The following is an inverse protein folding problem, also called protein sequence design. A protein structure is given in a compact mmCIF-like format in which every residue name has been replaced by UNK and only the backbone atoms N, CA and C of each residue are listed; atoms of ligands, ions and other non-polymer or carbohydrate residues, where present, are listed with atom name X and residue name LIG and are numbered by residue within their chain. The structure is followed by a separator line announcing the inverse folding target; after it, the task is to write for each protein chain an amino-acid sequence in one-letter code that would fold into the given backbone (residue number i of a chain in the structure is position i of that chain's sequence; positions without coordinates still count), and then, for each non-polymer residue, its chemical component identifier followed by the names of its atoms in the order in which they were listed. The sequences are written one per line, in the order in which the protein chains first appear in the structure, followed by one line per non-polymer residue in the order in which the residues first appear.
data_IF_333304289048
#
_entry.id   IF_333304289048
#
_cell.length_a   1.000
_cell.length_b   1.000
_cell.length_c   1.000
_cell.angle_alpha   90.00
_cell.angle_beta   90.00
_cell.angle_gamma   90.00
#
_symmetry.space_group_name_H-M   'P 1'
#
loop_
_entity.id
_entity.type
_entity.pdbx_description
1 polymer ?
#
# COMPACT_ATOMS: atom_id res chain seq x y z
N UNK A 1 -9.01 -4.85 14.20
CA UNK A 1 -10.15 -3.85 13.49
C UNK A 1 -9.57 -2.79 14.11
N UNK A 2 -9.62 -1.74 13.24
CA UNK A 2 -9.31 -0.19 13.70
C UNK A 2 -9.99 0.40 14.48
N UNK A 3 -9.45 1.01 15.82
CA UNK A 3 -10.82 1.61 16.58
C UNK A 3 -10.64 3.12 16.72
N UNK A 4 -11.50 4.11 16.95
CA UNK A 4 -10.83 5.35 16.93
C UNK A 4 -12.53 5.92 18.13
N UNK A 5 -11.71 6.27 19.48
CA UNK A 5 -12.47 6.22 20.37
C UNK A 5 -13.34 5.30 20.86
N UNK A 6 -12.95 4.06 20.99
CA UNK A 6 -14.00 3.27 21.56
C UNK A 6 -15.01 2.54 20.48
N UNK A 7 -14.98 3.30 19.27
CA UNK A 7 -15.56 2.74 17.86
C UNK A 7 -14.62 2.70 16.79
N UNK A 8 -15.51 1.91 16.32
CA UNK A 8 -14.95 0.98 14.79
C UNK A 8 -14.94 2.20 13.74
N UNK A 9 -13.82 2.72 13.13
CA UNK A 9 -13.49 3.67 12.10
C UNK A 9 -13.82 3.65 10.76
N UNK A 10 -14.07 4.20 10.85
CA UNK A 10 -15.08 4.41 9.45
C UNK A 10 -14.34 5.20 7.61
N UNK A 11 -13.95 4.96 6.98
CA UNK A 11 -13.36 5.45 6.24
C UNK A 11 -14.09 6.33 5.27
N UNK A 12 -13.87 7.09 5.21
CA UNK A 12 -14.46 8.56 4.17
C UNK A 12 -15.60 7.21 2.80
N UNK A 13 -15.06 6.85 2.18
CA UNK A 13 -16.12 5.72 1.22
C UNK A 13 -16.90 4.58 2.43
N UNK A 14 -16.86 4.59 3.60
CA UNK A 14 -17.81 4.29 4.46
C UNK A 14 -17.70 2.59 4.52
N UNK A 15 -16.23 2.07 4.77
CA UNK A 15 -15.94 0.84 5.38
C UNK A 15 -14.74 0.69 6.32
N UNK A 16 -14.89 -0.27 6.97
CA UNK A 16 -14.20 -0.65 8.15
C UNK A 16 -12.47 -1.36 7.53
N UNK A 17 -11.44 -0.50 8.66
CA UNK A 17 -10.03 -1.00 8.48
C UNK A 17 -10.03 -2.19 9.31
N UNK A 18 -9.01 -3.21 8.70
CA UNK A 18 -8.22 -4.49 9.83
C UNK A 18 -7.02 -3.90 9.19
N UNK A 19 -6.80 -3.30 10.34
CA UNK A 19 -5.31 -3.90 10.61
C UNK A 19 -4.59 -5.48 10.97
N UNK A 20 -3.44 -5.82 9.94
CA UNK A 20 -3.12 -7.18 9.92
C UNK A 20 -1.35 -7.02 9.99
N UNK A 21 -0.95 -7.70 11.01
CA UNK A 21 0.59 -7.65 10.65
C UNK A 21 0.54 -8.76 10.42
N UNK A 22 1.75 -8.86 9.17
CA UNK A 22 2.37 -10.27 8.74
C UNK A 22 3.91 -10.40 8.70
N UNK A 23 4.24 -9.58 9.94
CA UNK A 23 6.25 -9.49 9.71
C UNK A 23 6.36 -9.59 8.54
N UNK A 24 7.57 -9.72 7.98
CA UNK A 24 8.07 -10.37 6.75
C UNK A 24 7.03 -10.47 5.61
N UNK A 25 6.53 -9.42 4.17
CA UNK A 25 5.81 -10.32 3.03
C UNK A 25 6.93 -10.65 2.44
N UNK A 26 7.43 -12.09 2.01
CA UNK A 26 8.24 -12.33 0.96
C UNK A 26 7.50 -12.26 -0.72
N UNK A 27 6.08 -12.72 -0.50
CA UNK A 27 6.03 -11.60 -1.85
C UNK A 27 4.25 -11.31 -1.39
N UNK A 28 4.89 -9.73 -1.91
CA UNK A 28 3.65 -8.62 -2.18
C UNK A 28 2.29 -8.99 -3.09
N UNK A 29 3.02 -9.56 -4.27
CA UNK A 29 2.05 -9.19 -5.11
C UNK A 29 0.83 -10.45 -4.65
N UNK A 30 1.54 -11.76 -4.56
CA UNK A 30 0.96 -12.99 -4.35
C UNK A 30 -0.70 -12.79 -3.39
N UNK A 31 0.41 -11.91 -2.19
CA UNK A 31 -0.42 -10.83 -0.89
C UNK A 31 -1.62 -10.31 -1.54
N UNK A 32 -1.16 -9.29 -2.31
CA UNK A 32 -2.02 -8.59 -3.23
C UNK A 32 -3.36 -9.29 -3.60
N UNK A 33 -3.38 -10.04 -4.86
CA UNK A 33 -4.25 -10.71 -5.45
C UNK A 33 -4.81 -11.60 -4.28
N UNK A 34 -4.45 -12.45 -3.49
CA UNK A 34 -5.13 -13.25 -2.65
C UNK A 34 -6.13 -12.23 -1.85
N UNK A 35 -5.75 -10.64 -1.07
CA UNK A 35 -6.64 -10.24 -0.33
C UNK A 35 -7.96 -9.70 -1.47
N UNK A 36 -7.23 -9.26 -2.34
CA UNK A 36 -8.31 -8.98 -3.78
C UNK A 36 -9.35 -10.24 -3.70
N UNK A 37 -8.94 -11.23 -3.98
CA UNK A 37 -9.88 -12.68 -4.07
C UNK A 37 -11.17 -13.14 -2.76
N UNK A 38 -10.75 -12.43 -1.96
CA UNK A 38 -11.67 -12.62 -0.69
C UNK A 38 -12.81 -11.23 -0.64
N UNK A 39 -14.20 -11.54 -0.81
CA UNK A 39 -15.51 -10.89 -1.12
C UNK A 39 -15.69 -9.98 0.10
N UNK A 40 -15.82 -8.93 0.22
CA UNK A 40 -16.12 -7.84 1.17
C UNK A 40 -14.70 -6.98 1.31
N UNK A 41 -13.58 -7.67 0.90
CA UNK A 41 -12.35 -6.59 0.69
C UNK A 41 -12.53 -5.21 -0.74
N UNK A 42 -12.58 -4.70 -0.01
CA UNK A 42 -12.82 -3.07 -1.31
C UNK A 42 -11.34 -3.30 -1.44
N UNK A 43 -10.18 -2.67 -0.79
CA UNK A 43 -9.13 -2.31 -0.78
C UNK A 43 -7.70 -2.77 -0.21
N UNK A 44 -6.57 -2.72 -0.30
CA UNK A 44 -5.58 -2.79 0.73
C UNK A 44 -4.30 -2.48 0.26
N UNK A 45 -3.90 -2.08 1.61
CA UNK A 45 -2.83 -1.26 1.75
C UNK A 45 -1.04 -1.22 1.04
N UNK A 46 -1.29 -2.16 0.06
CA UNK A 46 -0.18 -2.23 -0.52
C UNK A 46 -0.04 -1.82 -1.90
N UNK A 47 0.97 -0.62 -1.54
CA UNK A 47 1.54 -0.19 -2.88
C UNK A 47 2.46 -0.82 -3.92
N UNK A 48 2.16 -1.62 -4.58
CA UNK A 48 3.34 -2.08 -4.99
C UNK A 48 3.45 -1.72 -6.31
N UNK A 49 5.23 -1.27 -7.14
CA UNK A 49 5.55 -0.47 -7.94
C UNK A 49 4.87 0.93 -8.79
N UNK A 50 4.24 1.46 -7.34
CA UNK A 50 3.80 2.81 -7.73
C UNK A 50 4.36 4.00 -7.41
N UNK A 51 5.77 4.10 -6.58
CA UNK A 51 6.51 4.87 -6.04
C UNK A 51 7.49 4.59 -7.12
N UNK A 52 7.83 5.82 -7.82
CA UNK A 52 9.23 6.63 -8.59
C UNK A 52 10.36 6.93 -7.99
N UNK A 53 10.14 7.54 -6.59
CA UNK A 53 11.14 8.18 -6.04
C UNK A 53 10.49 8.01 -4.62
N UNK A 54 11.19 8.22 -3.17
CA UNK A 54 10.96 8.52 -2.22
C UNK A 54 11.91 9.54 -1.41
N UNK A 55 11.51 10.63 -0.87
CA UNK A 55 12.16 10.92 0.18
C UNK A 55 12.02 11.14 1.28
N UNK A 56 13.47 10.66 2.03
CA UNK A 56 13.93 10.33 3.26
C UNK A 56 14.61 11.45 4.16
N UNK A 57 13.70 11.88 5.28
CA UNK A 57 14.64 12.58 6.06
C UNK A 57 15.17 11.64 7.04
N UNK A 58 16.49 12.03 7.52
CA UNK A 58 16.82 11.18 8.84
C UNK A 58 17.55 12.22 9.49
N UNK A 59 18.57 11.60 10.50
CA UNK A 59 19.86 12.35 11.56
C UNK A 59 20.83 13.25 10.77
N UNK A 60 21.11 12.51 9.40
CA UNK A 60 22.15 12.89 8.86
C UNK A 60 21.76 13.94 7.31
N UNK A 61 20.44 14.34 7.46
CA UNK A 61 19.52 14.54 6.42
C UNK A 61 18.85 14.43 5.31
N UNK A 62 18.83 15.07 4.46
CA UNK A 62 17.42 14.55 3.73
C UNK A 62 18.22 14.05 2.47
N UNK A 63 18.14 12.80 1.97
CA UNK A 63 18.20 12.16 0.99
C UNK A 63 17.23 11.64 0.06
N UNK A 64 17.13 11.24 -1.34
CA UNK A 64 16.24 11.01 -2.44
C UNK A 64 16.45 10.04 -2.93
N UNK A 65 15.70 8.91 -2.92
CA UNK A 65 16.37 7.63 -3.57
C UNK A 65 15.32 7.25 -4.77
N UNK A 66 15.28 6.89 -5.85
CA UNK A 66 14.69 6.50 -6.89
C UNK A 66 14.56 5.26 -7.27
N UNK A 67 13.48 4.86 -7.47
CA UNK A 67 13.03 3.03 -7.57
C UNK A 67 13.62 3.03 -9.03
N UNK A 68 14.28 1.48 -8.98
CA UNK A 68 15.01 0.39 -10.10
C UNK A 68 14.43 0.77 -11.12
N UNK A 69 13.95 1.48 -12.18
CA UNK A 69 13.20 1.31 -13.47
C UNK A 69 13.63 -0.01 -13.90
N UNK A 70 12.98 -0.75 -14.29
CA UNK A 70 12.97 -1.62 -15.22
C UNK A 70 13.10 -1.09 -16.71
N UNK A 71 13.95 -1.06 -17.62
CA UNK A 71 13.48 -0.71 -19.26
C UNK A 71 12.34 -1.31 -19.64
N UNK A 72 11.82 -0.73 -19.88
CA UNK A 72 10.02 -0.90 -20.83
C UNK A 72 9.35 -1.04 -20.27
N UNK A 73 9.07 -0.62 -18.63
CA UNK A 73 7.90 -0.48 -18.13
C UNK A 73 7.29 0.59 -18.36
N UNK A 74 6.60 1.04 -19.31
CA UNK A 74 5.18 1.86 -19.07
C UNK A 74 4.45 1.86 -18.05
N UNK A 75 4.14 3.03 -17.04
CA UNK A 75 3.33 2.60 -15.81
C UNK A 75 2.23 4.07 -16.71
N UNK A 76 1.68 3.52 -17.35
CA UNK A 76 0.12 4.07 -18.08
C UNK A 76 -0.70 3.78 -17.13
N UNK A 77 -1.07 4.25 -16.36
CA UNK A 77 -2.57 3.70 -15.54
C UNK A 77 -3.29 4.42 -16.04
N UNK A 78 -4.39 4.03 -16.84
CA UNK A 78 -5.54 4.02 -17.21
C UNK A 78 -6.17 4.64 -15.74
N UNK A 79 -6.26 5.57 -15.77
CA UNK A 79 -7.27 6.06 -14.46
C UNK A 79 -8.77 5.96 -15.62
N UNK A 80 -9.40 4.66 -15.24
CA UNK A 80 -11.33 4.68 -15.35
C UNK A 80 -11.38 4.69 -14.22
#
# INVERSE_FOLDING_TARGET
LRMTGGQPFVTDGGHFILDASFGRIPDTRALSNALFAIPGVVEHGLFIGLASTAVIAGGDGIQTVHAARKPGSSIDHDVA
#
